data_IF_187560840248
#
_entry.id   IF_187560840248
#
_cell.length_a   1.000
_cell.length_b   1.000
_cell.length_c   1.000
_cell.angle_alpha   90.00
_cell.angle_beta   90.00
_cell.angle_gamma   90.00
#
_symmetry.space_group_name_H-M   'P 1'
#
loop_
_entity.id
_entity.type
_entity.pdbx_description
1 polymer ?
#
# COMPACT_ATOMS: atom_id res chain seq x y z
N UNK A 1 18.46 -7.48 19.52
CA UNK A 1 18.20 -8.91 18.51
C UNK A 1 17.55 -8.38 17.75
N UNK A 2 17.53 -7.98 16.77
CA UNK A 2 16.41 -7.49 15.46
C UNK A 2 15.82 -9.24 15.23
N UNK A 3 15.08 -9.62 15.00
CA UNK A 3 14.83 -11.14 14.28
C UNK A 3 14.39 -10.73 13.09
N UNK A 4 14.84 -11.38 11.97
CA UNK A 4 14.70 -11.10 10.90
C UNK A 4 13.77 -12.03 10.53
N UNK A 5 12.31 -11.68 10.29
CA UNK A 5 11.14 -13.05 10.01
C UNK A 5 11.53 -12.80 8.52
N UNK A 6 11.70 -13.91 7.93
CA UNK A 6 11.85 -13.93 6.58
C UNK A 6 10.74 -14.24 6.32
N UNK A 7 9.89 -13.65 5.61
CA UNK A 7 8.17 -14.11 4.91
C UNK A 7 8.63 -14.92 4.21
N UNK A 8 8.41 -16.18 4.32
CA UNK A 8 8.73 -17.77 3.08
C UNK A 8 7.13 -17.02 2.77
N UNK A 9 7.23 -17.00 1.19
CA UNK A 9 6.13 -17.24 0.15
C UNK A 9 5.94 -18.34 0.32
N UNK A 10 4.76 -18.50 0.71
CA UNK A 10 3.78 -20.45 0.37
C UNK A 10 4.10 -20.45 -0.99
N UNK A 11 4.56 -21.68 -1.54
CA UNK A 11 4.83 -22.00 -2.30
C UNK A 11 3.84 -22.28 -3.42
N UNK A 12 2.31 -22.42 -3.30
CA UNK A 12 1.30 -22.72 -3.86
C UNK A 12 0.23 -21.64 -3.71
N UNK A 13 0.44 -20.28 -2.98
CA UNK A 13 -0.45 -19.21 -3.23
C UNK A 13 -0.76 -18.36 -3.80
N UNK A 14 -1.14 -18.51 -4.90
CA UNK A 14 -0.92 -17.23 -6.51
C UNK A 14 -1.82 -16.30 -5.86
N UNK A 15 -2.31 -15.92 -4.47
CA UNK A 15 -3.03 -14.53 -3.78
C UNK A 15 -4.08 -14.42 -4.29
N UNK A 16 -4.66 -13.26 -4.61
CA UNK A 16 -5.81 -13.01 -5.49
C UNK A 16 -5.38 -13.30 -6.56
N UNK A 17 -4.67 -13.22 -7.20
CA UNK A 17 -4.78 -14.25 -8.67
C UNK A 17 -4.89 -15.28 -9.11
N UNK A 18 -4.79 -15.97 -8.19
CA UNK A 18 -5.72 -17.47 -8.03
C UNK A 18 -7.03 -17.42 -8.07
N UNK A 19 -7.66 -16.67 -7.29
CA UNK A 19 -9.23 -16.55 -7.51
C UNK A 19 -10.00 -15.97 -8.67
N UNK A 20 -9.46 -15.05 -8.73
CA UNK A 20 -9.37 -14.01 -10.19
C UNK A 20 -9.87 -15.53 -11.18
N UNK A 21 -8.80 -16.29 -11.43
CA UNK A 21 -8.55 -17.39 -12.64
C UNK A 21 -10.12 -18.25 -11.98
N UNK A 22 -10.40 -18.94 -11.15
CA UNK A 22 -10.70 -19.63 -10.66
C UNK A 22 -12.45 -19.58 -10.17
N UNK A 23 -12.54 -18.37 -9.98
CA UNK A 23 -13.81 -17.81 -10.00
C UNK A 23 -14.37 -16.27 -11.37
N UNK A 24 -13.58 -16.70 -12.22
CA UNK A 24 -13.68 -15.66 -13.08
C UNK A 24 -13.90 -14.57 -12.54
N UNK A 25 -13.23 -13.55 -11.86
CA UNK A 25 -13.63 -12.85 -11.06
C UNK A 25 -13.22 -11.09 -12.45
N UNK A 26 -13.87 -10.35 -12.81
CA UNK A 26 -13.63 -9.10 -13.36
C UNK A 26 -12.28 -8.26 -12.65
N UNK A 27 -10.91 -8.80 -13.72
CA UNK A 27 -9.86 -7.73 -13.28
C UNK A 27 -9.57 -6.23 -12.82
N UNK A 28 -10.18 -6.00 -14.14
CA UNK A 28 -10.46 -4.47 -13.94
C UNK A 28 -10.55 -4.21 -12.73
N UNK A 29 -11.86 -4.76 -12.06
CA UNK A 29 -13.14 -4.16 -11.33
C UNK A 29 -12.64 -4.47 -9.86
N UNK A 30 -12.16 -5.59 -9.60
CA UNK A 30 -11.79 -6.21 -8.06
C UNK A 30 -10.63 -5.52 -7.65
N UNK A 31 -9.89 -4.46 -8.09
CA UNK A 31 -9.25 -3.58 -7.67
C UNK A 31 -9.77 -1.96 -7.42
N UNK A 32 -10.73 -1.67 -8.25
CA UNK A 32 -11.64 -0.74 -8.13
C UNK A 32 -12.85 -0.08 -7.98
N UNK A 33 -13.88 -1.28 -7.99
CA UNK A 33 -15.06 -1.30 -7.00
C UNK A 33 -15.26 -2.13 -6.46
N UNK A 34 -15.87 -1.39 -4.98
CA UNK A 34 -16.32 -2.06 -3.82
C UNK A 34 -17.04 -3.22 -3.67
N UNK A 35 -18.04 -3.31 -4.59
CA UNK A 35 -18.64 -4.56 -4.68
C UNK A 35 -17.81 -6.14 -5.22
N UNK A 36 -16.88 -5.49 -5.83
CA UNK A 36 -16.16 -6.76 -6.79
C UNK A 36 -14.76 -7.07 -5.52
N UNK A 37 -14.39 -6.27 -4.60
CA UNK A 37 -13.25 -5.89 -3.24
C UNK A 37 -14.42 -7.07 -2.18
N UNK A 38 -15.25 -6.63 -2.36
CA UNK A 38 -15.94 -7.26 -1.12
C UNK A 38 -15.79 -8.99 -0.99
N UNK A 39 -16.47 -9.05 -2.52
CA UNK A 39 -16.56 -10.38 -3.03
C UNK A 39 -15.62 -11.19 -3.47
N UNK A 40 -14.32 -10.84 -3.33
CA UNK A 40 -13.24 -11.10 -3.44
C UNK A 40 -12.07 -11.43 -2.17
N UNK A 41 -12.49 -10.63 -1.69
CA UNK A 41 -12.06 -10.24 0.27
C UNK A 41 -12.53 -11.55 0.85
N UNK A 42 -13.91 -11.51 0.91
CA UNK A 42 -14.97 -12.89 1.65
C UNK A 42 -14.94 -14.34 0.83
N UNK A 43 -13.99 -14.31 -0.56
CA UNK A 43 -13.47 -15.81 -1.28
C UNK A 43 -12.01 -15.93 -0.86
N UNK A 44 -11.44 -15.14 -0.67
CA UNK A 44 -10.01 -15.27 -0.20
C UNK A 44 -10.06 -15.50 1.35
N UNK A 45 -10.97 -15.11 2.13
CA UNK A 45 -10.61 -15.40 3.26
C UNK A 45 -11.81 -16.54 3.57
N UNK A 46 -12.45 -17.30 3.29
CA UNK A 46 -13.18 -18.35 3.31
C UNK A 46 -12.17 -19.68 2.35
N UNK A 47 -11.69 -19.06 1.12
CA UNK A 47 -10.63 -20.95 0.81
C UNK A 47 -9.16 -20.52 1.62
N UNK A 48 -9.14 -19.30 2.37
CA UNK A 48 -7.92 -19.63 3.03
C UNK A 48 -8.05 -19.77 4.84
N UNK A 49 -9.18 -20.11 4.49
CA UNK A 49 -9.92 -20.08 5.84
C UNK A 49 -9.34 -19.21 7.23
N UNK A 50 -9.45 -17.95 6.62
CA UNK A 50 -8.40 -16.54 7.29
C UNK A 50 -9.44 -16.29 8.60
N UNK A 51 -9.17 -15.66 9.74
CA UNK A 51 -9.87 -14.93 10.56
C UNK A 51 -10.63 -13.84 10.34
N UNK A 52 -10.01 -13.27 8.93
CA UNK A 52 -10.21 -11.70 8.44
C UNK A 52 -9.86 -11.50 7.16
N UNK A 53 -10.77 -10.83 6.65
CA UNK A 53 -11.06 -10.32 4.95
C UNK A 53 -9.34 -8.84 5.00
N UNK A 54 -9.16 -9.37 4.00
CA UNK A 54 -7.25 -8.06 3.60
C UNK A 54 -7.77 -7.38 2.71
N UNK A 55 -7.56 -5.81 3.09
CA UNK A 55 -8.10 -5.16 2.06
C UNK A 55 -6.83 -3.65 2.06
N UNK A 56 -6.15 -2.79 0.87
CA UNK A 56 -6.69 -3.38 -0.37
C UNK A 56 -5.71 -4.91 -0.72
N UNK A 57 -5.77 -5.44 -1.99
CA UNK A 57 -5.06 -6.48 -2.25
C UNK A 57 -3.59 -5.99 -2.92
N UNK A 58 -2.87 -4.85 -2.73
CA UNK A 58 -2.17 -4.54 -3.49
C UNK A 58 -1.49 -3.38 -2.86
N UNK A 59 -0.07 -2.67 -3.19
CA UNK A 59 0.76 -2.03 -2.21
C UNK A 59 0.69 -0.92 -3.06
N UNK A 60 0.03 -0.17 -3.98
CA UNK A 60 0.11 0.78 -4.79
C UNK A 60 -1.21 1.79 -4.81
N UNK A 61 -1.94 1.64 -3.69
CA UNK A 61 -3.31 2.31 -3.67
C UNK A 61 -2.92 3.73 -2.73
N UNK A 62 -1.98 3.96 -2.32
CA UNK A 62 -1.89 5.44 -1.52
C UNK A 62 -1.29 6.10 -2.50
N UNK A 63 -0.03 5.75 -3.57
CA UNK A 63 0.81 5.94 -4.55
C UNK A 63 0.21 6.08 -5.33
N UNK A 64 -1.15 5.69 -5.76
CA UNK A 64 -2.02 5.88 -6.97
C UNK A 64 -3.25 7.07 -6.59
N UNK A 65 -3.61 7.34 -5.00
CA UNK A 65 -4.34 8.33 -4.41
C UNK A 65 -3.27 9.32 -4.77
N UNK A 66 -2.33 9.69 -4.74
CA UNK A 66 -1.11 10.95 -4.84
C UNK A 66 -0.97 11.09 -6.47
N UNK A 67 -1.39 10.45 -6.92
CA UNK A 67 -1.34 10.68 -8.71
C UNK A 67 -0.35 9.31 -9.31
N UNK A 68 -0.22 8.77 -8.70
CA UNK A 68 0.79 7.80 -9.48
C UNK A 68 0.42 6.72 -10.41
N UNK A 69 1.46 6.49 -11.41
CA UNK A 69 0.84 5.97 -12.91
C UNK A 69 0.27 4.38 -12.14
N UNK A 70 -0.72 3.55 -12.06
CA UNK A 70 -0.71 2.74 -11.81
C UNK A 70 -1.45 0.89 -12.88
N UNK A 71 -0.61 0.03 -13.52
CA UNK A 71 -1.17 -0.74 -14.17
C UNK A 71 -1.70 -1.63 -13.43
N UNK A 72 -3.09 -1.70 -13.87
CA UNK A 72 -3.58 -2.89 -12.95
C UNK A 72 -3.49 -4.48 -13.11
N UNK A 73 -2.52 -4.74 -14.22
CA UNK A 73 -2.25 -6.29 -14.44
C UNK A 73 -3.30 -6.28 -15.13
N UNK A 74 -3.26 -8.22 -14.94
CA UNK A 74 -4.30 -9.01 -15.51
C UNK A 74 -4.22 -10.30 -14.39
N UNK A 75 -4.85 -11.75 -15.05
CA UNK A 75 -4.80 -12.55 -14.30
C UNK A 75 -3.64 -13.46 -13.76
N UNK A 76 -2.32 -13.02 -14.02
CA UNK A 76 -1.27 -13.34 -13.51
C UNK A 76 -0.48 -12.38 -12.81
N UNK A 77 -0.92 -11.17 -12.38
CA UNK A 77 -0.09 -10.18 -11.93
C UNK A 77 -0.91 -9.07 -11.90
N UNK A 78 -1.42 -8.71 -10.45
CA UNK A 78 -1.84 -7.81 -9.88
C UNK A 78 -1.30 -6.16 -10.16
N UNK A 79 -2.09 -4.74 -9.67
CA UNK A 79 -1.55 -3.69 -9.82
C UNK A 79 0.37 -3.45 -9.10
N UNK A 80 0.45 -2.29 -10.09
CA UNK A 80 1.86 -2.30 -10.08
C UNK A 80 1.96 -0.61 -10.73
N UNK A 81 3.05 -0.24 -9.86
CA UNK A 81 3.64 0.89 -10.72
C UNK A 81 3.96 0.85 -12.61
N UNK A 82 3.60 1.34 -13.12
CA UNK A 82 3.88 1.99 -14.62
C UNK A 82 5.19 2.26 -14.66
N UNK A 83 5.78 3.81 -14.98
CA UNK A 83 6.13 4.64 -14.83
C UNK A 83 6.39 5.44 -13.55
N UNK A 84 7.79 6.18 -13.04
CA UNK A 84 7.67 7.20 -12.17
C UNK A 84 7.31 7.95 -12.72
N UNK A 85 6.42 8.93 -11.96
CA UNK A 85 5.63 10.14 -12.67
C UNK A 85 6.60 11.43 -12.02
N UNK A 86 7.30 11.31 -11.17
CA UNK A 86 8.31 12.71 -10.47
C UNK A 86 9.74 12.18 -10.83
N UNK A 87 10.66 13.23 -11.60
CA UNK A 87 12.27 12.90 -11.75
C UNK A 87 12.64 13.58 -10.98
N UNK A 88 11.93 14.60 -9.79
CA UNK A 88 12.91 15.02 -8.85
C UNK A 88 12.19 15.25 -7.39
N UNK A 89 12.99 15.35 -6.61
CA UNK A 89 12.11 15.54 -5.22
C UNK A 89 11.36 16.39 -5.20
N UNK A 90 12.14 17.70 -5.69
CA UNK A 90 10.82 19.00 -6.09
C UNK A 90 9.55 18.47 -6.47
N UNK A 91 9.54 17.75 -7.52
CA UNK A 91 7.97 17.58 -8.19
C UNK A 91 7.51 16.60 -7.30
N UNK A 92 8.50 15.38 -6.42
CA UNK A 92 7.58 14.64 -5.39
C UNK A 92 6.60 15.81 -4.28
N UNK A 93 7.85 16.76 -4.20
CA UNK A 93 7.20 17.56 -2.96
C UNK A 93 5.45 18.13 -3.73
N UNK A 94 5.44 18.47 -4.64
CA UNK A 94 4.09 19.02 -5.55
C UNK A 94 3.45 18.16 -5.56
N UNK A 95 3.25 17.02 -5.21
CA UNK A 95 2.12 16.10 -5.67
C UNK A 95 0.94 16.20 -4.77
N UNK A 96 -0.22 16.15 -4.93
CA UNK A 96 -1.16 16.33 -4.51
C UNK A 96 -1.15 15.07 -2.98
N UNK A 97 -2.05 15.77 -1.80
CA UNK A 97 -1.81 15.30 -0.65
C UNK A 97 -3.27 14.05 -0.72
N UNK A 98 -2.69 12.73 0.30
CA UNK A 98 -4.11 12.09 -0.21
C UNK A 98 -5.20 12.46 0.09
N UNK A 99 -6.01 12.01 -0.54
CA UNK A 99 -7.62 12.49 -0.46
C UNK A 99 -8.47 10.80 -0.22
N UNK A 100 -8.95 10.71 1.07
CA UNK A 100 -9.48 9.49 1.21
C UNK A 100 -10.93 9.62 0.52
N UNK A 101 -11.26 10.23 0.50
CA UNK A 101 -12.87 11.02 -0.59
C UNK A 101 -12.72 10.83 -2.29
N UNK A 102 -11.49 10.16 -2.55
CA UNK A 102 -11.52 10.40 -3.79
C UNK A 102 -10.94 8.55 -4.60
N UNK A 103 -11.34 8.84 -5.83
CA UNK A 103 -10.96 7.58 -6.69
C UNK A 103 -10.66 6.12 -5.92
N UNK A 104 -9.95 5.14 -5.91
CA UNK A 104 -9.96 4.02 -5.23
C UNK A 104 -9.74 3.69 -4.18
N UNK A 105 -9.21 4.62 -3.19
CA UNK A 105 -8.86 4.59 -1.97
C UNK A 105 -10.49 4.76 -1.35
N UNK A 106 -11.50 6.01 -2.09
CA UNK A 106 -12.81 6.09 -1.56
C UNK A 106 -13.38 4.45 -1.45
N UNK A 107 -13.46 3.94 -2.85
CA UNK A 107 -13.86 3.06 -3.00
C UNK A 107 -13.16 1.64 -2.04
N UNK A 108 -12.16 1.77 -1.65
CA UNK A 108 -11.33 0.95 -0.87
C UNK A 108 -11.68 1.00 0.85
N UNK A 109 -12.07 2.09 1.00
CA UNK A 109 -12.21 2.24 2.59
C UNK A 109 -14.23 2.22 2.68
N UNK A 110 -14.82 2.24 1.78
CA UNK A 110 -16.26 2.13 1.65
C UNK A 110 -16.29 0.75 1.72
N UNK A 111 -15.64 -0.24 0.78
CA UNK A 111 -15.42 -1.68 0.96
C UNK A 111 -14.93 -2.14 2.37
N UNK A 112 -13.71 -1.51 3.67
CA UNK A 112 -14.07 -1.96 4.15
C UNK A 112 -15.16 -1.37 5.12
N UNK A 113 -15.74 -0.68 5.29
CA UNK A 113 -16.89 0.00 6.25
C UNK A 113 -18.32 -1.41 5.71
N UNK A 114 -18.39 -1.59 4.26
CA UNK A 114 -19.49 -2.56 4.16
C UNK A 114 -19.28 -4.20 4.87
N UNK A 115 -18.10 -4.39 4.64
CA UNK A 115 -17.48 -5.75 5.41
C UNK A 115 -17.59 -5.79 7.07
N UNK A 116 -17.07 -4.36 7.33
CA UNK A 116 -17.14 -4.36 9.07
C UNK A 116 -18.64 -4.46 9.27
N UNK A 117 -19.88 -3.71 8.84
CA UNK A 117 -21.43 -3.77 8.46
C UNK A 117 -22.28 -5.32 8.52
N UNK A 118 -21.07 -6.53 8.01
CA UNK A 118 -21.76 -7.49 7.60
C UNK A 118 -20.90 -8.54 8.62
N UNK A 119 -20.77 -8.03 9.80
CA UNK A 119 -19.75 -8.89 10.61
C UNK A 119 -18.23 -9.19 10.64
N UNK A 120 -17.83 -9.19 9.32
CA UNK A 120 -16.42 -9.30 9.02
C UNK A 120 -15.43 -8.85 9.81
N UNK A 121 -13.99 -9.40 9.78
CA UNK A 121 -13.10 -8.91 10.82
C UNK A 121 -12.21 -8.45 9.55
N UNK A 122 -12.14 -7.18 9.58
CA UNK A 122 -11.34 -6.19 8.28
C UNK A 122 -9.65 -6.32 8.72
N UNK A 123 -8.48 -6.35 7.88
CA UNK A 123 -7.36 -6.22 7.94
C UNK A 123 -6.82 -5.09 6.96
N UNK A 124 -6.56 -3.45 7.04
CA UNK A 124 -6.12 -2.93 6.16
C UNK A 124 -5.07 -2.90 6.28
N UNK A 125 -4.38 -3.47 4.46
CA UNK A 125 -2.83 -3.10 4.40
C UNK A 125 -2.88 -1.76 4.00
N UNK A 126 -1.88 -1.58 4.65
CA UNK A 126 -1.03 0.09 4.13
C UNK A 126 0.45 -0.28 3.76
N UNK A 127 1.14 0.49 2.91
CA UNK A 127 2.15 0.81 2.72
C UNK A 127 3.25 1.81 3.39
N UNK A 128 4.29 1.24 3.61
CA UNK A 128 5.28 2.53 4.18
C UNK A 128 6.27 3.53 3.09
N UNK A 129 6.37 4.12 3.61
CA UNK A 129 6.65 5.36 2.81
C UNK A 129 7.56 5.14 1.54
N UNK A 130 8.84 4.03 1.52
CA UNK A 130 9.72 3.50 0.29
C UNK A 130 8.62 3.07 -0.63
N UNK A 131 7.88 2.26 -0.36
CA UNK A 131 7.00 1.20 -0.80
C UNK A 131 6.18 2.44 -1.81
N UNK A 132 5.53 3.66 -1.26
CA UNK A 132 4.88 4.55 -1.80
C UNK A 132 5.90 4.98 -2.81
N UNK A 133 7.03 5.80 -2.11
CA UNK A 133 7.56 6.65 -3.30
C UNK A 133 8.50 5.88 -4.55
N UNK A 134 8.52 4.29 -3.96
CA UNK A 134 9.06 3.51 -5.19
C UNK A 134 8.03 3.47 -6.46
N UNK A 135 7.03 3.87 -5.85
CA UNK A 135 5.71 4.06 -6.75
C UNK A 135 5.92 5.12 -7.73
N UNK A 136 6.21 6.45 -7.24
CA UNK A 136 6.21 8.09 -7.68
C UNK A 136 7.67 8.04 -8.51
N UNK A 137 8.53 7.91 -7.98
CA UNK A 137 9.99 8.06 -8.05
C UNK A 137 10.71 6.99 -7.88
N UNK A 138 12.08 7.31 -8.40
CA UNK A 138 13.23 6.40 -8.56
C UNK A 138 13.75 6.45 -7.67
N UNK A 139 13.96 5.56 -6.65
CA UNK A 139 14.55 5.54 -5.46
C UNK A 139 15.50 5.82 -5.08
N UNK A 140 16.36 5.78 -6.16
CA UNK A 140 17.92 6.14 -6.36
C UNK A 140 18.20 7.85 -6.46
N UNK A 141 16.87 8.51 -6.14
CA UNK A 141 16.81 9.78 -6.38
C UNK A 141 17.17 9.92 -5.06
N UNK A 142 15.84 9.46 -3.91
CA UNK A 142 15.86 9.40 -2.71
C UNK A 142 17.37 9.48 -2.15
N UNK A 143 17.53 8.36 -2.15
CA UNK A 143 18.89 7.41 -1.73
C UNK A 143 20.16 8.81 -2.22
N UNK A 144 20.16 9.55 -3.07
CA UNK A 144 21.03 10.26 -3.08
C UNK A 144 20.76 11.52 -2.70
N UNK A 145 19.59 12.05 -2.50
CA UNK A 145 18.72 13.16 -1.70
C UNK A 145 19.27 13.12 -0.34
N UNK A 146 19.19 11.78 0.47
CA UNK A 146 19.71 11.40 2.22
C UNK A 146 20.94 12.05 2.35
N UNK A 147 22.08 11.78 1.48
CA UNK A 147 23.00 12.30 1.49
C UNK A 147 23.59 13.84 1.58
N UNK A 148 22.91 14.39 0.39
CA UNK A 148 23.00 15.78 -0.03
C UNK A 148 22.21 16.92 0.41
N UNK A 149 21.36 16.72 0.89
CA UNK A 149 20.35 17.61 1.41
C UNK A 149 18.38 16.46 2.50
N UNK A 150 19.24 15.97 3.44
CA UNK A 150 18.82 15.42 3.92
C UNK A 150 17.21 16.21 4.75
N UNK A 151 17.48 17.32 4.78
CA UNK A 151 16.47 18.15 5.01
C UNK A 151 15.44 18.16 4.26
N UNK A 152 15.26 17.96 2.59
CA UNK A 152 14.24 17.90 2.12
C UNK A 152 13.44 16.73 2.05
N UNK A 153 14.27 15.78 2.94
CA UNK A 153 13.54 14.35 2.18
C UNK A 153 12.75 14.17 3.98
N UNK A 154 13.67 14.86 4.34
CA UNK A 154 12.92 14.76 5.97
C UNK A 154 11.57 15.75 5.94
N UNK A 155 11.38 16.55 4.91
CA UNK A 155 10.06 17.09 5.09
C UNK A 155 9.02 16.19 3.91
N UNK A 156 9.90 15.77 2.81
CA UNK A 156 8.65 14.82 2.36
C UNK A 156 8.45 13.86 3.28
N UNK A 157 9.69 13.21 4.14
CA UNK A 157 9.00 12.00 5.35
C UNK A 157 7.89 12.76 5.83
N UNK A 158 7.64 13.96 6.69
CA UNK A 158 6.54 14.77 7.29
C UNK A 158 5.31 14.82 6.60
N UNK A 159 5.12 15.27 5.78
CA UNK A 159 3.99 15.32 4.60
C UNK A 159 3.48 14.15 4.29
N UNK A 160 4.30 13.43 4.29
CA UNK A 160 3.85 11.66 4.05
C UNK A 160 3.27 11.31 5.47
N UNK A 161 4.00 11.37 6.25
CA UNK A 161 3.45 10.68 7.76
C UNK A 161 1.77 11.10 8.32
N UNK A 162 1.77 12.89 7.80
CA UNK A 162 0.86 13.16 7.92
C UNK A 162 -0.41 12.91 7.15
N UNK A 163 -0.26 12.38 5.75
CA UNK A 163 -1.07 11.46 4.68
C UNK A 163 -1.68 10.41 5.80
N UNK A 164 -0.50 9.44 5.83
CA UNK A 164 -0.79 8.10 6.66
C UNK A 164 -1.42 8.31 7.83
N UNK A 165 -1.00 9.51 8.84
CA UNK A 165 -2.23 9.67 9.81
C UNK A 165 -3.25 9.37 9.96
N UNK A 166 -3.60 10.54 8.99
CA UNK A 166 -4.99 10.67 7.99
C UNK A 166 -5.97 10.03 7.75
N UNK A 167 -5.03 8.80 6.82
CA UNK A 167 -5.79 7.54 6.24
C UNK A 167 -5.95 6.66 7.56
N UNK A 168 -4.91 6.96 8.18
CA UNK A 168 -5.50 5.54 9.55
C UNK A 168 -6.37 6.34 10.39
N UNK A 169 -6.68 7.25 10.41
CA UNK A 169 -7.91 8.08 11.00
C UNK A 169 -9.27 7.78 10.24
N UNK A 170 -9.14 7.64 9.19
CA UNK A 170 -10.23 7.08 8.02
C UNK A 170 -10.52 6.00 8.25
N UNK A 171 -9.17 5.19 7.70
CA UNK A 171 -9.68 3.23 8.27
C UNK A 171 -10.39 3.32 9.83
N UNK A 172 -9.82 3.96 10.73
CA UNK A 172 -10.55 4.12 12.08
C UNK A 172 -11.91 4.21 12.23
N UNK A 173 -12.28 5.48 11.36
CA UNK A 173 -13.60 5.89 11.15
C UNK A 173 -14.62 4.38 10.61
N UNK A 174 -14.50 4.16 9.49
CA UNK A 174 -14.84 3.07 8.56
C UNK A 174 -14.77 1.32 9.37
N UNK A 175 -14.96 1.62 10.87
CA UNK A 175 -14.60 0.46 11.96
C UNK A 175 -13.76 -0.23 11.19
N UNK A 176 -12.75 -0.32 11.09
CA UNK A 176 -10.99 -1.14 10.73
C UNK A 176 -10.55 -0.73 11.95
N UNK A 177 -9.55 -2.34 12.86
CA UNK A 177 -9.36 -2.30 13.89
C UNK A 177 -7.98 -2.82 14.04
N UNK A 178 -7.97 -3.68 13.22
CA UNK A 178 -6.28 -4.11 12.36
C UNK A 178 -5.48 -3.56 10.93
N UNK A 179 -4.48 -2.87 11.37
CA UNK A 179 -3.81 -2.39 9.76
C UNK A 179 -2.50 -3.48 10.15
N UNK A 180 -2.36 -3.85 8.73
CA UNK A 180 -0.78 -4.15 8.26
C UNK A 180 -0.09 -3.50 7.56
N UNK A 181 0.87 -3.05 7.85
CA UNK A 181 1.59 -2.11 7.45
C UNK A 181 3.01 -3.08 6.84
N UNK A 182 3.26 -2.64 5.78
CA UNK A 182 4.38 -2.83 5.35
C UNK A 182 4.77 -2.05 3.70
N UNK A 183 6.56 -2.20 4.45
CA UNK A 183 7.23 -1.27 3.62
C UNK A 183 8.44 -2.14 2.83
N UNK A 184 8.29 -2.68 1.92
CA UNK A 184 8.90 -4.09 1.26
C UNK A 184 10.04 -3.15 0.69
N UNK A 185 10.09 -1.87 0.20
CA UNK A 185 11.26 -1.00 -0.38
C UNK A 185 11.80 -0.42 0.81
N UNK A 186 11.63 -0.33 1.76
CA UNK A 186 12.09 0.35 3.30
C UNK A 186 12.79 -0.80 3.98
N UNK A 187 13.26 -2.32 3.71
CA UNK A 187 14.11 -3.07 4.34
C UNK A 187 15.29 -3.25 4.40
N UNK A 188 15.69 -3.87 4.84
CA UNK A 188 17.14 -3.78 5.25
C UNK A 188 18.16 -4.19 4.13
N UNK A 189 17.72 -5.30 3.35
CA UNK A 189 18.73 -5.64 2.51
C UNK A 189 18.35 -4.43 1.63
N UNK A 190 17.72 -3.63 1.36
CA UNK A 190 17.67 -2.27 0.37
C UNK A 190 18.05 -1.13 0.83
N UNK A 191 17.70 -0.69 2.17
CA UNK A 191 18.53 0.79 2.42
C UNK A 191 19.25 0.47 2.96
N UNK A 192 19.90 -1.14 3.60
CA UNK A 192 21.22 -1.02 4.24
C UNK A 192 21.41 -0.43 5.44
N UNK A 193 22.01 -0.66 6.79
CA UNK A 193 22.20 -0.50 7.63
C UNK A 193 22.14 0.99 7.91
N UNK A 194 22.82 2.12 7.53
CA UNK A 194 23.18 3.35 7.85
C UNK A 194 21.64 4.26 7.86
N UNK A 195 20.65 3.48 6.06
CA UNK A 195 19.50 4.20 5.94
C UNK A 195 18.69 4.10 6.50
N UNK A 196 18.87 2.51 7.35
CA UNK A 196 17.37 2.12 8.13
C UNK A 196 17.80 2.92 9.44
N UNK A 197 18.87 3.08 10.02
CA UNK A 197 19.07 3.76 11.39
C UNK A 197 18.62 5.59 10.87
N UNK A 198 18.77 5.93 9.87
CA UNK A 198 18.89 7.40 9.50
C UNK A 198 17.23 7.87 9.66
N UNK A 199 16.16 6.51 9.05
CA UNK A 199 15.11 6.51 8.72
C UNK A 199 14.51 6.62 9.95
N UNK A 200 14.79 5.67 11.16
CA UNK A 200 14.26 5.22 12.20
C UNK A 200 14.01 6.54 13.21
N UNK A 201 15.22 7.57 13.01
CA UNK A 201 15.60 8.65 13.56
C UNK A 201 14.62 9.84 13.42
N UNK A 202 14.07 9.96 12.22
CA UNK A 202 13.57 10.81 11.96
C UNK A 202 11.91 10.51 11.93
N UNK A 203 11.80 8.95 12.30
CA UNK A 203 10.36 8.84 12.77
C UNK A 203 10.09 8.39 13.57
N UNK A 204 10.86 8.82 14.86
CA UNK A 204 10.65 8.97 16.13
C UNK A 204 10.46 10.30 17.05
#
# INVERSE_FOLDING_TARGET
MIQDYMCRPEASDQGIAGLIREYDLPVSEIYKKREQMIKAAVLEREKRKKPFCTLPFDHTLEAENMGGNIRYGNEKAGPRAAAPVCSSLEELSFLSRMDPESGRMAETLAACRMLREQGEEVVFQMSGPYTIWNTLIELKQVFKAVRKTPEQVEALFQKLEEDLLGLLLEVKKNGVRMVSYADSAGGLSILGPRMLEWTTDVFT
#
